data_IF_289996825397
#
_entry.id   IF_289996825397
#
_cell.length_a   1.000
_cell.length_b   1.000
_cell.length_c   1.000
_cell.angle_alpha   90.00
_cell.angle_beta   90.00
_cell.angle_gamma   90.00
#
_symmetry.space_group_name_H-M   'P 1'
#
loop_
_entity.id
_entity.type
_entity.pdbx_description
1 polymer ?
#
# COMPACT_ATOMS: atom_id res chain seq x y z
N UNK A 1 3.42 -16.03 7.75
CA UNK A 1 3.38 -14.51 7.17
C UNK A 1 4.28 -14.12 7.60
N UNK A 2 5.30 -13.54 6.30
CA UNK A 2 6.45 -13.15 6.26
C UNK A 2 6.08 -11.70 6.08
N UNK A 3 6.84 -10.59 6.73
CA UNK A 3 6.58 -9.55 6.57
C UNK A 3 8.05 -8.43 6.31
N UNK A 4 7.64 -7.69 5.83
CA UNK A 4 8.80 -6.72 4.95
C UNK A 4 8.03 -5.22 5.83
N UNK A 5 8.85 -4.30 6.14
CA UNK A 5 8.55 -2.95 6.32
C UNK A 5 9.05 -2.12 7.08
N UNK A 6 8.70 -1.66 7.92
CA UNK A 6 9.17 -0.17 8.81
C UNK A 6 8.84 -0.19 10.05
N UNK A 7 8.61 0.55 10.80
CA UNK A 7 8.43 1.31 12.26
C UNK A 7 6.67 0.66 12.54
N UNK A 8 6.13 0.56 11.30
CA UNK A 8 4.84 0.59 11.78
C UNK A 8 4.12 -0.96 11.86
N UNK A 9 5.10 -2.07 11.40
CA UNK A 9 5.49 -3.39 11.56
C UNK A 9 6.38 -3.91 12.50
N UNK A 10 7.40 -3.70 12.83
CA UNK A 10 8.26 -3.72 13.41
C UNK A 10 7.78 -4.81 14.98
N UNK A 11 8.41 -6.18 14.70
CA UNK A 11 8.79 -6.71 16.27
C UNK A 11 9.78 -6.81 16.80
N UNK A 12 10.91 -6.42 16.35
CA UNK A 12 12.07 -6.36 16.81
C UNK A 12 12.72 -7.82 16.64
N UNK A 13 11.87 -8.93 15.85
CA UNK A 13 12.55 -10.26 15.65
C UNK A 13 13.58 -10.13 14.44
N UNK A 14 15.11 -10.99 14.84
CA UNK A 14 16.24 -11.10 13.67
C UNK A 14 16.63 -12.43 13.42
N UNK A 15 16.04 -12.63 12.34
CA UNK A 15 16.41 -13.99 11.74
C UNK A 15 17.22 -14.62 12.09
N UNK A 16 18.80 -14.23 12.47
CA UNK A 16 19.91 -14.60 12.87
C UNK A 16 20.30 -15.01 14.28
N UNK A 17 19.43 -14.75 15.18
CA UNK A 17 19.69 -14.47 16.50
C UNK A 17 18.26 -14.82 17.23
N UNK A 18 17.20 -14.62 17.21
CA UNK A 18 15.79 -14.88 17.62
C UNK A 18 15.91 -16.10 17.32
N UNK A 19 15.05 -17.03 18.18
CA UNK A 19 14.50 -17.65 17.81
C UNK A 19 13.09 -17.99 16.79
N UNK A 20 13.01 -19.14 15.86
CA UNK A 20 11.97 -19.14 15.02
C UNK A 20 10.56 -18.94 15.09
N UNK A 21 9.77 -18.49 14.67
CA UNK A 21 8.46 -18.27 15.25
C UNK A 21 7.49 -19.45 15.46
N UNK A 22 6.93 -19.87 16.34
CA UNK A 22 6.49 -21.19 16.81
C UNK A 22 4.95 -21.08 17.31
N UNK A 23 3.86 -22.13 16.94
CA UNK A 23 2.56 -21.68 17.30
C UNK A 23 2.51 -21.06 19.05
N UNK A 24 3.49 -21.49 19.77
CA UNK A 24 3.49 -20.96 21.17
C UNK A 24 4.41 -19.75 21.77
N UNK A 25 5.15 -19.01 20.65
CA UNK A 25 5.50 -18.15 20.47
C UNK A 25 5.89 -17.05 18.84
N UNK A 26 4.57 -17.02 18.53
CA UNK A 26 4.46 -16.75 16.91
C UNK A 26 4.89 -15.52 16.28
N UNK A 27 5.71 -15.08 17.07
CA UNK A 27 6.50 -13.61 16.63
C UNK A 27 7.84 -13.87 17.02
N UNK A 28 8.35 -15.14 17.91
CA UNK A 28 9.64 -15.82 17.79
C UNK A 28 10.84 -14.92 19.14
N UNK A 29 9.94 -13.78 19.68
CA UNK A 29 10.49 -13.20 20.61
C UNK A 29 9.33 -13.28 21.54
N UNK A 30 9.50 -11.86 22.75
CA UNK A 30 9.03 -12.76 23.84
C UNK A 30 7.62 -11.42 23.74
N UNK A 31 6.17 -11.92 23.70
CA UNK A 31 4.98 -10.61 23.62
C UNK A 31 4.91 -10.10 24.49
N UNK A 32 4.53 -8.51 23.36
CA UNK A 32 4.61 -8.49 22.34
C UNK A 32 5.43 -8.08 21.41
N UNK A 33 6.64 -8.34 21.27
CA UNK A 33 8.03 -7.84 20.67
C UNK A 33 8.46 -5.83 21.50
N UNK A 34 9.68 -5.90 21.23
CA UNK A 34 9.62 -4.64 21.00
C UNK A 34 9.02 -3.40 19.29
N UNK A 35 8.03 -2.76 19.79
CA UNK A 35 7.26 -2.20 18.81
C UNK A 35 7.69 -0.62 18.88
N UNK A 36 7.02 0.06 18.06
CA UNK A 36 6.80 1.91 17.97
C UNK A 36 5.71 2.16 18.44
N UNK A 37 4.77 1.19 18.67
CA UNK A 37 3.53 1.93 19.40
C UNK A 37 3.49 2.14 21.26
N UNK A 38 4.63 1.57 21.75
CA UNK A 38 5.08 1.67 23.38
C UNK A 38 4.88 0.45 24.15
N UNK A 39 6.06 0.56 25.53
CA UNK A 39 6.24 -0.44 26.49
C UNK A 39 4.87 -1.88 26.37
N UNK A 40 5.16 -2.64 26.39
CA UNK A 40 4.21 -3.49 26.36
C UNK A 40 3.33 -3.91 25.89
N UNK A 41 3.03 -3.31 24.45
CA UNK A 41 1.55 -2.76 23.50
C UNK A 41 2.41 -3.31 22.18
N UNK A 42 1.11 -4.22 21.94
CA UNK A 42 1.07 -4.76 20.39
C UNK A 42 0.97 -3.96 19.31
N UNK A 43 1.37 -4.02 18.16
CA UNK A 43 0.96 -3.77 16.93
C UNK A 43 -0.04 -4.49 16.03
N UNK A 44 0.06 -4.38 14.79
CA UNK A 44 -0.53 -4.78 13.86
C UNK A 44 -0.33 -6.57 13.44
N UNK A 45 0.95 -6.56 14.04
CA UNK A 45 1.72 -7.90 13.93
C UNK A 45 1.29 -8.65 15.09
N UNK A 46 1.42 -7.90 16.44
CA UNK A 46 1.14 -8.92 17.20
C UNK A 46 -0.18 -9.16 17.26
N UNK A 47 -1.61 -8.39 16.95
CA UNK A 47 -2.63 -8.48 16.95
C UNK A 47 -3.14 -10.06 15.72
N UNK A 48 -2.70 -9.36 14.71
CA UNK A 48 -2.70 -11.01 14.00
C UNK A 48 -2.52 -12.99 14.38
N UNK A 49 -1.47 -12.07 15.28
CA UNK A 49 -0.83 -13.59 15.36
C UNK A 49 -1.48 -14.06 16.71
N UNK A 50 -1.69 -13.04 17.80
CA UNK A 50 -2.16 -13.38 19.08
C UNK A 50 -3.75 -13.00 19.63
N UNK A 51 -4.48 -12.36 18.92
CA UNK A 51 -5.59 -11.64 18.96
C UNK A 51 -6.87 -11.98 18.17
N UNK A 52 -6.47 -12.02 16.65
CA UNK A 52 -7.05 -12.49 15.49
C UNK A 52 -6.66 -14.16 14.88
N UNK A 53 -6.19 -14.87 15.76
CA UNK A 53 -5.99 -16.27 15.51
C UNK A 53 -6.70 -16.81 14.94
N UNK A 54 -7.93 -17.28 14.22
CA UNK A 54 -8.69 -18.03 14.12
C UNK A 54 -7.46 -19.76 13.11
N UNK A 55 -6.18 -19.63 13.42
CA UNK A 55 -5.69 -20.44 13.07
C UNK A 55 -4.07 -19.62 13.30
N UNK A 56 -3.24 -21.21 13.53
CA UNK A 56 -1.90 -20.88 14.22
C UNK A 56 -0.96 -19.67 13.28
N UNK A 57 -1.28 -19.05 13.38
CA UNK A 57 -0.29 -17.70 12.31
C UNK A 57 0.93 -17.38 12.76
N UNK A 58 1.75 -17.82 12.33
CA UNK A 58 3.14 -17.06 12.64
C UNK A 58 3.54 -16.35 11.92
N UNK A 59 4.39 -15.03 12.34
CA UNK A 59 5.23 -14.09 11.98
C UNK A 59 6.33 -14.03 11.90
N UNK A 60 6.98 -14.30 10.39
CA UNK A 60 8.61 -14.09 10.54
C UNK A 60 8.66 -12.72 9.75
N UNK A 61 8.93 -11.77 10.68
CA UNK A 61 8.80 -10.08 10.81
C UNK A 61 10.06 -9.36 10.48
N UNK A 62 10.59 -9.01 9.21
CA UNK A 62 11.70 -8.96 8.83
C UNK A 62 11.62 -7.21 9.06
N UNK A 63 10.75 -6.64 9.19
CA UNK A 63 10.77 -5.19 9.31
C UNK A 63 11.84 -4.18 10.42
N UNK A 64 11.84 -3.35 9.77
CA UNK A 64 13.24 -2.54 10.93
C UNK A 64 12.96 -1.11 10.95
N UNK A 65 12.54 -0.94 12.10
CA UNK A 65 12.01 0.66 12.09
C UNK A 65 12.93 2.00 11.73
N UNK A 66 12.41 2.72 11.22
CA UNK A 66 13.16 3.66 10.18
C UNK A 66 13.41 3.50 8.77
N UNK A 67 13.34 1.75 8.57
CA UNK A 67 13.66 1.98 7.13
C UNK A 67 12.63 2.49 6.21
N UNK A 68 13.46 2.81 5.28
CA UNK A 68 12.96 2.52 3.57
C UNK A 68 12.65 1.68 2.58
N UNK A 69 12.55 2.10 1.26
CA UNK A 69 12.94 1.16 -0.08
C UNK A 69 14.43 0.66 0.07
N UNK A 70 15.26 1.00 0.04
CA UNK A 70 16.43 0.71 0.30
C UNK A 70 16.96 -0.79 1.55
N UNK A 71 16.34 0.25 2.89
CA UNK A 71 16.39 -0.85 3.61
C UNK A 71 15.73 -2.41 3.70
N UNK A 72 14.41 -1.76 3.09
CA UNK A 72 13.20 -3.21 2.62
C UNK A 72 14.33 -3.89 1.52
N UNK A 73 14.83 -3.38 0.60
CA UNK A 73 15.87 -4.47 -0.11
C UNK A 73 16.70 -5.10 0.39
N UNK A 74 17.22 -4.72 1.51
CA UNK A 74 18.45 -5.32 2.33
C UNK A 74 17.51 -5.87 3.42
N UNK A 75 16.17 -6.46 3.71
CA UNK A 75 15.44 -7.12 4.66
C UNK A 75 15.21 -8.29 3.49
N UNK A 76 15.32 -8.27 2.58
CA UNK A 76 14.39 -9.36 1.58
C UNK A 76 16.37 -9.80 1.54
N UNK A 77 17.30 -9.15 0.56
CA UNK A 77 18.48 -9.72 -0.18
C UNK A 77 19.22 -10.30 1.28
N UNK A 78 19.22 -9.81 2.03
CA UNK A 78 20.34 -9.78 3.66
C UNK A 78 20.02 -11.01 4.21
N UNK A 79 18.49 -10.34 4.45
CA UNK A 79 17.86 -11.41 5.75
C UNK A 79 17.38 -12.10 5.28
N UNK A 80 16.17 -12.36 4.80
CA UNK A 80 15.24 -13.47 4.27
C UNK A 80 15.86 -14.52 3.48
N UNK A 81 16.21 -13.73 2.05
CA UNK A 81 17.02 -15.15 1.00
C UNK A 81 17.90 -15.54 2.02
N UNK A 82 18.95 -15.67 2.85
CA UNK A 82 19.92 -16.50 3.22
C UNK A 82 19.06 -17.31 4.31
N UNK A 83 18.29 -17.01 4.86
CA UNK A 83 17.29 -17.35 5.65
C UNK A 83 16.21 -18.54 5.68
N UNK A 84 14.76 -17.66 5.70
CA UNK A 84 13.45 -18.61 5.17
C UNK A 84 13.42 -18.54 4.02
N UNK A 85 14.06 -18.28 3.18
CA UNK A 85 14.30 -18.42 1.56
C UNK A 85 15.30 -19.57 1.07
N UNK A 86 15.97 -19.80 2.45
CA UNK A 86 16.30 -21.36 1.52
C UNK A 86 15.42 -22.40 1.82
N UNK A 87 14.00 -22.26 2.29
CA UNK A 87 13.27 -23.78 2.48
C UNK A 87 13.52 -24.35 3.39
N UNK A 88 14.70 -24.10 4.68
CA UNK A 88 15.13 -25.31 5.05
C UNK A 88 14.23 -26.26 6.31
N UNK A 89 14.20 -27.46 6.50
CA UNK A 89 13.43 -27.96 7.39
C UNK A 89 12.63 -27.55 8.16
N UNK A 90 13.33 -26.45 9.19
CA UNK A 90 12.95 -26.10 10.20
C UNK A 90 11.99 -24.78 9.34
N UNK A 91 11.98 -24.11 8.35
CA UNK A 91 10.97 -23.24 7.80
C UNK A 91 10.15 -23.82 6.28
N UNK A 92 9.44 -24.33 6.65
CA UNK A 92 9.14 -25.48 5.23
C UNK A 92 7.57 -24.56 5.25
N UNK A 93 7.84 -23.56 4.22
CA UNK A 93 6.89 -22.42 3.30
C UNK A 93 6.49 -23.24 2.40
N UNK A 94 5.33 -23.23 1.62
CA UNK A 94 4.83 -23.56 0.02
C UNK A 94 3.53 -22.41 -0.03
N UNK A 95 3.35 -22.09 -1.41
CA UNK A 95 2.32 -21.28 -1.81
C UNK A 95 1.06 -21.39 -0.64
N UNK A 96 1.10 -22.70 -0.81
CA UNK A 96 -0.48 -22.85 0.06
C UNK A 96 -0.89 -22.74 1.43
N UNK A 97 0.49 -22.14 2.14
CA UNK A 97 0.62 -21.76 4.16
C UNK A 97 1.44 -20.71 4.02
N UNK A 98 1.80 -19.85 3.31
CA UNK A 98 2.60 -18.78 3.40
C UNK A 98 1.93 -17.43 2.73
N UNK A 99 2.21 -16.00 3.19
CA UNK A 99 1.52 -15.00 2.73
C UNK A 99 3.00 -14.00 3.14
N UNK A 100 2.92 -13.20 2.13
CA UNK A 100 4.22 -12.04 2.23
C UNK A 100 3.31 -10.85 2.34
N UNK A 101 4.24 -9.92 3.27
CA UNK A 101 3.15 -8.26 3.27
C UNK A 101 4.51 -7.53 3.41
N UNK A 102 3.85 -6.63 2.13
CA UNK A 102 4.91 -5.41 2.24
C UNK A 102 4.17 -4.39 3.12
N UNK A 103 4.67 -3.43 3.51
CA UNK A 103 4.37 -2.34 4.36
C UNK A 103 5.32 -0.85 4.36
N UNK A 104 5.78 -0.37 3.81
CA UNK A 104 6.54 0.61 3.06
C UNK A 104 6.44 2.11 2.23
N UNK A 105 6.68 3.35 2.95
CA UNK A 105 6.40 3.97 1.93
C UNK A 105 6.10 4.80 2.56
N UNK A 106 6.36 5.30 3.54
CA UNK A 106 6.09 6.63 4.60
C UNK A 106 7.43 6.96 4.66
N UNK A 107 8.53 6.15 4.48
CA UNK A 107 9.99 6.67 4.16
C UNK A 107 10.55 7.35 2.28
N UNK A 108 10.00 6.36 1.52
CA UNK A 108 10.63 6.56 0.26
C UNK A 108 9.84 6.18 -1.03
N UNK A 109 10.29 6.57 -2.08
CA UNK A 109 9.53 6.06 -3.39
C UNK A 109 10.68 5.11 -4.38
N UNK A 110 9.64 3.62 -4.71
CA UNK A 110 10.03 2.64 -5.09
C UNK A 110 11.32 1.86 -5.56
N UNK A 111 12.12 0.78 -5.55
CA UNK A 111 12.70 -0.14 -6.42
C UNK A 111 11.89 -2.11 -6.09
N UNK A 112 11.78 -2.44 -7.15
CA UNK A 112 10.70 -3.78 -7.25
C UNK A 112 11.60 -5.04 -6.46
N UNK A 113 11.41 -5.22 -5.58
CA UNK A 113 11.87 -6.76 -5.17
C UNK A 113 11.17 -7.97 -4.82
N UNK A 114 9.81 -7.66 -5.27
CA UNK A 114 9.16 -8.92 -5.30
C UNK A 114 9.01 -9.79 -5.97
N UNK A 115 9.74 -9.64 -7.19
CA UNK A 115 10.17 -10.81 -8.12
C UNK A 115 11.27 -11.74 -7.89
N UNK A 116 12.21 -11.08 -6.90
CA UNK A 116 12.90 -12.03 -6.11
C UNK A 116 12.35 -12.97 -5.14
N UNK A 117 10.98 -12.76 -4.17
CA UNK A 117 9.99 -13.03 -3.43
C UNK A 117 9.39 -14.00 -4.58
N UNK A 118 8.96 -13.99 -5.48
CA UNK A 118 8.29 -14.76 -6.19
C UNK A 118 9.24 -15.75 -7.19
N UNK A 119 10.32 -15.73 -7.43
CA UNK A 119 11.37 -16.32 -7.83
C UNK A 119 11.79 -17.61 -6.91
N UNK A 120 11.73 -17.25 -5.53
CA UNK A 120 11.77 -18.22 -4.67
C UNK A 120 10.53 -18.70 -4.58
N UNK A 121 9.78 -18.35 -5.02
CA UNK A 121 8.30 -19.90 -4.67
C UNK A 121 7.01 -18.93 -4.02
N UNK A 122 7.35 -17.74 -3.63
CA UNK A 122 6.15 -16.94 -3.15
C UNK A 122 5.03 -16.87 -4.30
N UNK A 123 3.61 -16.64 -3.70
CA UNK A 123 2.64 -16.86 -4.29
C UNK A 123 1.31 -16.21 -3.87
N UNK A 124 1.32 -15.59 -2.83
CA UNK A 124 0.20 -14.57 -1.60
C UNK A 124 0.86 -13.76 -1.32
N UNK A 125 1.13 -11.99 -1.88
CA UNK A 125 1.31 -10.69 -1.92
C UNK A 125 0.34 -9.89 -1.48
N UNK A 126 0.64 -9.35 -0.47
CA UNK A 126 -0.32 -8.29 0.69
C UNK A 126 0.92 -6.85 0.40
N UNK A 127 0.26 -6.13 -0.51
CA UNK A 127 1.40 -4.61 -0.41
C UNK A 127 0.54 -3.86 0.27
N UNK A 128 0.38 -3.24 1.60
CA UNK A 128 -0.49 -2.18 2.13
C UNK A 128 -0.03 -0.19 1.87
N UNK A 129 -1.06 0.26 1.68
CA UNK A 129 -0.90 1.79 1.06
C UNK A 129 -0.25 2.36 2.22
N UNK A 130 0.24 3.61 1.91
CA UNK A 130 0.87 3.89 3.23
C UNK A 130 -0.82 5.06 3.64
N UNK A 131 -0.50 5.13 4.86
CA UNK A 131 -2.12 6.30 5.40
C UNK A 131 -1.97 7.30 5.02
N UNK A 132 -2.70 8.24 5.57
CA UNK A 132 -2.93 9.53 5.65
C UNK A 132 -2.15 9.91 6.72
N UNK A 133 -1.50 9.93 6.99
CA UNK A 133 0.01 10.58 7.84
C UNK A 133 0.52 11.70 7.84
N UNK A 134 -0.10 12.68 6.70
CA UNK A 134 -0.08 14.13 6.45
C UNK A 134 -1.17 14.16 7.31
N UNK A 135 -1.85 13.85 8.45
CA UNK A 135 -2.72 14.44 9.18
C UNK A 135 -1.96 13.82 10.60
N UNK A 136 -0.48 13.68 10.55
CA UNK A 136 -0.49 13.16 11.71
C UNK A 136 0.33 14.71 12.83
N UNK A 137 0.45 14.48 13.51
CA UNK A 137 1.01 15.86 14.44
C UNK A 137 2.48 16.33 13.30
N UNK A 138 3.00 15.27 13.46
CA UNK A 138 4.40 15.37 12.25
C UNK A 138 4.01 15.68 10.65
N UNK A 139 3.08 15.05 10.14
CA UNK A 139 2.23 15.14 9.06
C UNK A 139 2.11 16.88 8.55
N UNK A 140 1.26 17.35 9.57
CA UNK A 140 0.95 18.52 9.40
C UNK A 140 1.94 19.65 9.18
N UNK A 141 3.15 19.47 9.89
CA UNK A 141 4.39 20.58 9.27
C UNK A 141 4.87 20.22 7.99
N UNK A 142 4.53 19.42 6.98
CA UNK A 142 4.66 19.40 5.84
C UNK A 142 3.40 19.42 4.43
N UNK A 143 4.19 21.08 3.98
CA UNK A 143 3.11 21.34 2.98
C UNK A 143 3.14 19.79 1.63
N UNK A 144 1.98 20.07 1.04
CA UNK A 144 1.82 19.29 0.25
C UNK A 144 2.29 17.32 0.01
N UNK A 145 2.83 16.92 1.46
CA UNK A 145 2.62 15.82 1.50
C UNK A 145 1.58 14.57 1.21
N UNK A 146 0.09 15.15 1.95
CA UNK A 146 -0.86 14.34 1.28
C UNK A 146 -1.27 14.16 -0.13
N UNK A 147 -0.63 14.88 -1.18
CA UNK A 147 -0.85 14.75 -2.41
C UNK A 147 0.73 13.57 -2.85
N UNK A 148 1.60 13.68 -2.04
CA UNK A 148 2.90 12.55 -2.22
C UNK A 148 2.06 11.61 -1.59
N UNK A 149 1.65 11.15 -0.94
CA UNK A 149 1.06 9.91 -0.41
C UNK A 149 0.16 8.91 -1.31
N UNK A 150 -1.05 10.55 -2.21
CA UNK A 150 -1.39 10.02 -2.62
C UNK A 150 -1.26 9.41 -3.86
N UNK A 151 -0.10 9.87 -4.52
CA UNK A 151 0.41 9.85 -6.10
C UNK A 151 1.64 8.26 -5.23
N UNK A 152 1.86 8.49 -4.33
CA UNK A 152 2.89 6.84 -4.23
C UNK A 152 1.75 6.12 -3.94
N UNK A 153 0.48 5.93 -3.29
CA UNK A 153 -0.25 5.09 -3.03
C UNK A 153 -1.06 4.50 -4.40
N UNK A 154 -1.11 5.34 -5.34
CA UNK A 154 -1.44 5.41 -6.98
C UNK A 154 -0.17 4.61 -7.88
N UNK A 155 1.10 4.87 -7.57
CA UNK A 155 2.14 4.20 -8.10
C UNK A 155 2.44 3.06 -7.42
N UNK A 156 1.86 2.38 -6.12
CA UNK A 156 2.19 1.08 -5.34
C UNK A 156 1.02 0.42 -6.15
N UNK A 157 -0.35 0.66 -6.59
CA UNK A 157 -0.93 0.35 -7.37
C UNK A 157 -1.41 -0.23 -8.36
N UNK A 158 -0.49 0.47 -9.24
CA UNK A 158 0.04 0.54 -10.90
C UNK A 158 0.91 -0.66 -10.84
N UNK A 159 1.52 -0.93 -10.24
CA UNK A 159 3.08 -1.70 -10.22
C UNK A 159 2.16 -3.15 -9.76
N UNK A 160 1.86 -3.22 -8.37
CA UNK A 160 1.00 -3.99 -7.67
C UNK A 160 -0.02 -4.67 -9.10
N UNK A 161 -0.54 -3.81 -9.91
CA UNK A 161 -1.34 -4.47 -11.21
C UNK A 161 -0.31 -5.29 -12.39
N UNK A 162 0.63 -4.13 -12.59
CA UNK A 162 1.83 -4.85 -13.32
C UNK A 162 2.42 -6.28 -12.89
N UNK A 163 2.88 -6.25 -11.98
CA UNK A 163 3.48 -7.67 -10.81
C UNK A 163 2.10 -8.56 -11.24
N UNK A 164 1.10 -8.64 -10.86
CA UNK A 164 -0.40 -9.30 -11.24
C UNK A 164 -0.15 -10.07 -12.69
N UNK A 165 0.08 -9.20 -13.66
CA UNK A 165 -0.06 -9.41 -15.15
C UNK A 165 1.02 -10.42 -15.45
N UNK A 166 2.74 -9.98 -14.57
CA UNK A 166 3.21 -10.61 -15.40
C UNK A 166 3.51 -11.71 -14.39
N UNK A 167 2.60 -12.68 -13.33
CA UNK A 167 2.50 -13.21 -12.57
C UNK A 167 1.74 -14.15 -12.31
N UNK A 168 0.97 -14.66 -13.32
CA UNK A 168 -0.43 -15.08 -13.32
C UNK A 168 -1.16 -16.03 -12.34
N UNK A 169 -0.05 -16.84 -12.22
CA UNK A 169 -0.11 -17.97 -10.99
C UNK A 169 -0.26 -17.49 -9.41
N UNK A 170 0.10 -16.22 -9.37
CA UNK A 170 0.21 -15.07 -8.06
C UNK A 170 -0.89 -14.73 -7.38
N UNK A 171 -1.10 -14.70 -6.42
CA UNK A 171 -2.44 -13.78 -5.79
C UNK A 171 -1.56 -12.14 -5.10
N UNK A 172 -1.87 -11.65 -6.10
CA UNK A 172 -0.98 -9.94 -5.59
C UNK A 172 -2.26 -8.88 -5.18
N UNK A 173 -2.19 -8.59 -4.05
CA UNK A 173 -3.46 -7.57 -3.33
C UNK A 173 -3.17 -6.40 -3.09
N UNK A 174 -3.82 -5.42 -2.60
CA UNK A 174 -3.87 -4.48 -2.04
C UNK A 174 -4.58 -4.16 -0.39
N UNK A 175 -3.87 -3.81 0.44
CA UNK A 175 -5.30 -3.89 1.17
C UNK A 175 -4.67 -1.72 1.83
N UNK A 176 -5.54 -1.20 2.10
CA UNK A 176 -5.86 -0.08 2.39
C UNK A 176 -5.71 0.29 3.76
N UNK A 177 -4.77 0.59 4.26
CA UNK A 177 -4.36 1.55 5.33
C UNK A 177 -4.86 2.91 5.61
N UNK A 178 -4.80 3.41 3.94
CA UNK A 178 -5.65 4.60 3.79
C UNK A 178 -7.13 4.69 4.17
N UNK A 179 -8.04 3.95 4.25
CA UNK A 179 -9.27 3.73 4.16
C UNK A 179 -9.27 3.60 5.96
N UNK A 180 -8.50 2.92 6.69
CA UNK A 180 -8.59 2.40 7.76
C UNK A 180 -8.52 3.64 8.83
N UNK A 181 -6.97 4.36 8.85
CA UNK A 181 -7.11 5.53 9.25
C UNK A 181 -8.59 6.53 9.19
N UNK A 182 -8.43 7.03 7.45
CA UNK A 182 -9.42 7.78 6.80
C UNK A 182 -11.12 7.95 7.81
N UNK A 183 -11.30 6.28 8.52
CA UNK A 183 -12.36 5.82 8.85
C UNK A 183 -12.58 6.88 9.91
N UNK A 184 -11.08 6.33 10.74
CA UNK A 184 -11.11 6.88 12.14
C UNK A 184 -11.00 8.78 12.40
N UNK A 185 -10.07 9.11 11.19
CA UNK A 185 -9.93 10.82 11.37
C UNK A 185 -11.13 11.75 11.17
N UNK A 186 -11.89 10.90 10.31
CA UNK A 186 -13.07 12.02 9.61
C UNK A 186 -14.14 11.55 10.03
N UNK A 187 -14.66 10.67 10.11
CA UNK A 187 -15.67 10.60 12.02
C UNK A 187 -15.33 9.74 13.20
N UNK A 188 -14.80 10.93 13.92
CA UNK A 188 -13.90 10.60 15.76
C UNK A 188 -15.23 10.21 16.49
N UNK A 189 -15.85 11.05 16.27
CA UNK A 189 -17.16 11.25 16.92
C UNK A 189 -17.55 9.70 17.29
N UNK A 190 -18.29 9.33 16.08
CA UNK A 190 -18.63 7.99 15.86
C UNK A 190 -17.75 6.56 16.67
N UNK A 191 -16.31 6.81 16.61
CA UNK A 191 -15.41 5.96 17.54
C UNK A 191 -15.19 6.35 18.87
N UNK A 192 -16.12 7.61 19.67
CA UNK A 192 -15.80 7.95 20.55
C UNK A 192 -14.05 8.83 21.18
N UNK A 193 -13.23 8.82 20.00
CA UNK A 193 -12.10 9.57 20.02
C UNK A 193 -12.27 11.07 20.14
N UNK A 194 -11.95 11.44 21.07
CA UNK A 194 -11.86 13.32 21.63
C UNK A 194 -10.62 13.88 21.54
N UNK A 195 -9.45 13.07 21.37
CA UNK A 195 -8.26 13.89 20.78
C UNK A 195 -7.67 13.33 19.84
N UNK A 196 -8.31 12.55 18.52
CA UNK A 196 -7.77 12.23 16.97
C UNK A 196 -6.61 12.68 16.64
N UNK A 197 -6.13 14.16 17.26
CA UNK A 197 -5.13 15.06 16.35
C UNK A 197 -4.00 14.91 17.01
N UNK A 198 -3.93 14.69 18.30
CA UNK A 198 -3.07 14.91 19.64
C UNK A 198 -1.38 14.08 19.78
N UNK A 199 -0.44 14.23 19.84
CA UNK A 199 0.87 13.11 19.85
C UNK A 199 0.06 12.66 21.86
N UNK A 200 0.24 11.73 22.06
CA UNK A 200 -0.16 11.11 22.86
C UNK A 200 -1.73 10.66 22.89
N UNK A 201 -2.25 11.08 22.03
CA UNK A 201 -4.09 11.14 22.03
C UNK A 201 -4.30 9.95 21.42
N UNK A 202 -5.60 9.56 20.85
CA UNK A 202 -6.28 8.17 20.73
C UNK A 202 -5.69 7.70 19.27
N UNK A 203 -5.45 8.78 18.32
CA UNK A 203 -4.75 7.93 17.04
C UNK A 203 -3.30 7.70 16.91
N UNK A 204 -2.35 9.03 17.63
CA UNK A 204 -1.25 9.16 17.65
C UNK A 204 -0.86 8.92 18.76
N UNK A 205 0.23 8.06 19.10
CA UNK A 205 1.00 7.67 20.35
C UNK A 205 2.15 8.70 20.46
N UNK A 206 2.83 8.67 19.20
CA UNK A 206 3.97 9.86 18.94
C UNK A 206 3.41 10.97 17.56
N UNK A 207 4.35 11.93 17.30
CA UNK A 207 4.22 12.49 16.33
C UNK A 207 3.77 11.55 14.55
N UNK A 208 4.28 10.95 14.61
CA UNK A 208 4.11 9.91 13.68
C UNK A 208 3.38 8.96 13.81
N UNK A 209 3.65 7.87 14.74
CA UNK A 209 3.72 6.13 14.80
C UNK A 209 1.92 6.71 15.93
N UNK A 210 0.75 5.62 14.81
CA UNK A 210 -0.69 5.23 15.83
C UNK A 210 -0.32 4.76 17.42
N UNK A 211 -1.11 4.53 17.97
CA UNK A 211 -1.54 3.52 19.32
C UNK A 211 -1.84 2.51 18.87
N UNK A 212 -1.44 1.83 19.81
CA UNK A 212 -1.85 0.50 20.11
C UNK A 212 -3.52 -0.25 19.38
N UNK A 213 -3.99 0.79 20.01
CA UNK A 213 -5.71 0.76 19.63
C UNK A 213 -5.96 0.72 18.25
N UNK A 214 -5.05 1.06 17.67
CA UNK A 214 -5.50 1.68 15.84
C UNK A 214 -4.61 0.84 15.03
N UNK A 215 -3.57 0.34 15.55
CA UNK A 215 -2.92 -1.20 15.22
C UNK A 215 -4.06 -2.05 15.46
N UNK A 216 -4.70 -2.01 16.20
CA UNK A 216 -5.93 -3.85 16.94
C UNK A 216 -6.98 -3.21 15.71
N UNK A 217 -7.60 -1.75 15.31
CA UNK A 217 -8.25 -1.58 14.26
C UNK A 217 -7.58 -1.99 13.01
N UNK A 218 -6.59 -1.61 12.69
CA UNK A 218 -5.69 -2.41 11.28
C UNK A 218 -6.13 -3.66 11.45
N UNK A 219 -5.23 -4.55 11.91
CA UNK A 219 -5.32 -5.88 12.27
C UNK A 219 -6.85 -6.12 12.31
N UNK A 220 -8.34 -5.70 12.82
CA UNK A 220 -9.30 -6.30 13.06
C UNK A 220 -9.57 -6.52 10.96
N UNK A 221 -9.04 -4.53 10.37
CA UNK A 221 -9.52 -4.73 9.15
C UNK A 221 -9.36 -5.43 7.73
N UNK A 222 -7.57 -5.53 8.55
CA UNK A 222 -7.01 -6.88 7.64
C UNK A 222 -7.89 -8.63 7.61
N UNK A 223 -7.94 -8.69 9.12
CA UNK A 223 -8.13 -9.86 8.66
C UNK A 223 -9.57 -9.91 8.35
N UNK A 224 -10.75 -9.10 8.75
CA UNK A 224 -11.97 -9.10 8.26
C UNK A 224 -12.11 -9.23 6.61
N UNK A 225 -10.95 -8.23 6.17
CA UNK A 225 -10.95 -8.30 4.94
C UNK A 225 -10.79 -9.56 3.95
N UNK A 226 -9.10 -9.83 4.34
CA UNK A 226 -9.21 -11.08 3.86
C UNK A 226 -9.72 -12.36 4.06
N UNK A 227 -11.00 -12.29 5.22
CA UNK A 227 -12.11 -12.98 5.39
C UNK A 227 -13.14 -13.03 4.00
N UNK A 228 -13.42 -11.91 4.10
CA UNK A 228 -14.31 -11.72 2.79
C UNK A 228 -13.75 -11.64 1.29
N UNK A 229 -12.58 -12.10 1.21
CA UNK A 229 -12.20 -12.14 -0.14
C UNK A 229 -12.63 -13.62 -0.80
N UNK A 230 -13.09 -13.74 -1.91
CA UNK A 230 -13.77 -14.66 -2.64
C UNK A 230 -12.48 -15.85 -2.65
N UNK A 231 -12.49 -16.97 -2.82
CA UNK A 231 -11.92 -18.29 -3.00
C UNK A 231 -11.18 -17.92 -4.29
N UNK A 232 -9.77 -17.98 -4.30
CA UNK A 232 -9.05 -17.37 -5.71
C UNK A 232 -9.05 -16.03 -5.92
N UNK A 233 -9.08 -15.16 -4.99
CA UNK A 233 -9.05 -13.55 -5.06
C UNK A 233 -7.32 -13.90 -5.19
N UNK A 234 -7.13 -12.82 -7.07
CA UNK A 234 -5.75 -12.83 -7.36
C UNK A 234 -5.57 -11.51 -7.47
N UNK A 235 -6.12 -10.48 -8.04
CA UNK A 235 -5.90 -9.46 -8.26
C UNK A 235 -6.02 -8.35 -7.80
N UNK A 236 -5.60 -7.10 -7.60
CA UNK A 236 -5.26 -6.11 -6.86
C UNK A 236 -6.89 -5.10 -7.52
N UNK A 237 -7.85 -5.59 -6.24
CA UNK A 237 -8.52 -4.64 -6.91
C UNK A 237 -8.70 -3.48 -7.27
N UNK A 238 -8.23 -3.31 -8.27
CA UNK A 238 -8.87 -1.96 -8.62
C UNK A 238 -9.27 -1.38 -8.02
N UNK A 239 -9.52 -0.50 -7.05
CA UNK A 239 -10.22 0.41 -6.46
C UNK A 239 -11.85 0.76 -7.59
N UNK A 240 -12.71 0.46 -7.49
CA UNK A 240 -13.82 -0.11 -8.24
C UNK A 240 -14.44 1.44 -8.10
N UNK A 241 -13.72 2.25 -8.81
CA UNK A 241 -14.71 3.71 -8.87
C UNK A 241 -15.69 2.98 -9.80
N UNK A 242 -17.03 3.13 -9.15
CA UNK A 242 -18.33 2.51 -10.11
C UNK A 242 -17.73 3.03 -11.35
N UNK A 243 -17.42 2.26 -12.36
CA UNK A 243 -17.65 3.01 -14.12
C UNK A 243 -19.17 2.77 -14.46
N UNK A 244 -19.90 3.67 -13.74
CA UNK A 244 -20.94 3.68 -15.16
C UNK A 244 -20.99 3.95 -16.09
N UNK A 245 -19.91 3.45 -16.85
CA UNK A 245 -20.16 3.99 -18.30
C UNK A 245 -21.09 3.80 -18.99
N UNK A 246 -21.82 5.00 -19.11
CA UNK A 246 -23.46 4.86 -19.96
C UNK A 246 -22.96 5.17 -21.42
N UNK A 247 -22.28 3.68 -22.12
CA UNK A 247 -22.10 3.98 -23.59
C UNK A 247 -23.24 4.65 -24.21
N UNK A 248 -24.09 5.45 -24.34
CA UNK A 248 -24.99 5.59 -25.09
C UNK A 248 -24.25 6.25 -26.88
N UNK A 249 -24.01 4.92 -27.66
CA UNK A 249 -23.42 4.93 -29.04
C UNK A 249 -24.89 5.87 -29.47
N UNK A 250 -24.74 6.74 -29.63
CA UNK A 250 -25.51 7.64 -31.03
C UNK A 250 -24.26 7.96 -32.13
N UNK A 251 -24.32 6.95 -33.04
CA UNK A 251 -24.02 7.38 -34.29
C UNK A 251 -23.39 8.74 -34.58
N UNK A 252 -22.47 9.24 -35.06
CA UNK A 252 -22.38 10.74 -36.37
C UNK A 252 -22.24 11.73 -35.34
N UNK A 253 -21.02 12.25 -34.86
CA UNK A 253 -20.39 13.40 -35.37
C UNK A 253 -18.87 13.91 -34.66
N UNK A 254 -18.54 14.86 -35.37
CA UNK A 254 -16.92 14.86 -35.08
C UNK A 254 -16.24 15.54 -33.72
N UNK A 255 -16.81 14.90 -32.71
CA UNK A 255 -16.54 15.45 -31.51
C UNK A 255 -15.32 14.97 -30.94
N UNK A 256 -14.21 15.58 -30.24
CA UNK A 256 -12.98 15.09 -29.68
C UNK A 256 -13.06 14.17 -28.44
N UNK A 257 -12.64 12.89 -28.54
CA UNK A 257 -12.83 12.16 -27.55
C UNK A 257 -12.40 12.62 -25.96
N UNK A 258 -12.88 12.79 -24.83
CA UNK A 258 -12.71 13.43 -23.94
C UNK A 258 -13.00 12.28 -22.75
N UNK A 259 -11.58 12.10 -22.22
CA UNK A 259 -11.60 11.49 -20.90
C UNK A 259 -11.72 12.13 -19.33
N UNK A 260 -13.17 11.74 -18.63
CA UNK A 260 -13.44 12.55 -17.57
C UNK A 260 -12.94 11.36 -16.10
N UNK A 261 -11.75 11.79 -14.74
CA UNK A 261 -11.54 11.47 -14.24
C UNK A 261 -12.67 12.15 -13.27
N UNK A 262 -12.51 11.10 -11.97
CA UNK A 262 -13.07 11.72 -10.24
C UNK A 262 -11.71 11.37 -9.85
N UNK A 263 -11.26 12.81 -8.88
CA UNK A 263 -10.38 12.45 -7.94
C UNK A 263 -10.66 13.30 -6.58
N UNK A 264 -11.29 11.85 -5.76
CA UNK A 264 -11.62 12.09 -4.56
C UNK A 264 -13.14 12.69 -5.06
N UNK A 265 -13.93 12.69 -3.38
CA UNK A 265 -15.14 13.60 -3.65
C UNK A 265 -15.93 14.72 -4.31
N UNK A 266 -14.89 15.63 -4.97
CA UNK A 266 -15.02 16.56 -5.52
C UNK A 266 -14.52 17.30 -6.25
N UNK A 267 -13.10 16.65 -6.78
CA UNK A 267 -12.93 16.84 -7.81
C UNK A 267 -12.45 16.51 -9.38
N UNK A 268 -12.93 17.03 -10.48
CA UNK A 268 -12.57 16.93 -11.84
C UNK A 268 -11.96 16.96 -12.61
N UNK A 269 -11.22 16.10 -13.10
CA UNK A 269 -9.79 16.21 -14.07
C UNK A 269 -10.56 15.84 -15.61
N UNK A 270 -10.32 16.53 -15.96
CA UNK A 270 -10.55 16.66 -18.25
C UNK A 270 -9.81 15.96 -18.68
N UNK A 271 -9.44 15.33 -19.57
CA UNK A 271 -8.19 15.04 -19.98
C UNK A 271 -8.49 14.80 -21.64
N UNK A 272 -8.13 15.83 -22.48
CA UNK A 272 -8.45 15.45 -24.12
C UNK A 272 -7.50 14.65 -24.56
N UNK A 273 -7.88 14.06 -25.20
CA UNK A 273 -7.04 12.94 -25.89
C UNK A 273 -7.08 13.23 -27.29
N UNK A 274 -5.92 12.86 -28.21
CA UNK A 274 -5.43 13.38 -29.55
C UNK A 274 -6.19 12.48 -30.06
N UNK A 275 -6.05 12.98 -31.45
CA UNK A 275 -6.84 12.20 -32.67
C UNK A 275 -5.79 10.89 -33.01
N UNK A 276 -6.85 9.62 -33.17
CA UNK A 276 -6.24 8.86 -33.58
C UNK A 276 -5.33 9.29 -34.70
N UNK A 277 -3.75 8.88 -34.76
CA UNK A 277 -2.75 9.53 -35.79
C UNK A 277 -2.14 10.92 -36.18
N UNK A 278 -2.42 11.73 -34.56
CA UNK A 278 -1.89 12.78 -34.45
C UNK A 278 -0.58 12.67 -33.77
N UNK A 279 0.17 13.64 -33.99
CA UNK A 279 1.54 13.61 -33.05
C UNK A 279 1.28 14.66 -32.18
N UNK A 280 0.25 15.02 -31.66
CA UNK A 280 -0.39 16.34 -30.76
C UNK A 280 -0.03 15.89 -29.75
N UNK A 281 0.44 16.46 -27.97
CA UNK A 281 0.76 15.86 -27.04
C UNK A 281 -0.86 16.23 -26.29
N UNK A 282 -1.16 14.91 -25.45
CA UNK A 282 -2.26 15.33 -25.04
C UNK A 282 -2.68 16.48 -23.92
N UNK A 283 -3.59 17.08 -23.77
CA UNK A 283 -3.51 18.44 -22.86
C UNK A 283 -4.87 18.13 -21.23
N UNK A 284 -3.80 18.26 -20.43
CA UNK A 284 -4.44 18.36 -19.28
C UNK A 284 -5.24 19.55 -18.60
N UNK A 285 -6.79 19.68 -18.65
CA UNK A 285 -7.40 21.07 -17.85
C UNK A 285 -7.67 20.97 -16.41
N UNK A 286 -7.65 21.25 -15.51
CA UNK A 286 -8.18 21.21 -14.09
C UNK A 286 -8.79 22.57 -13.61
N UNK A 287 -10.30 22.74 -13.18
CA UNK A 287 -10.75 23.32 -13.15
C UNK A 287 -11.78 23.24 -11.81
N UNK A 288 -11.18 23.85 -10.91
CA UNK A 288 -11.65 23.69 -9.34
C UNK A 288 -13.11 24.37 -9.21
N UNK A 289 -13.77 23.87 -8.75
CA UNK A 289 -15.51 24.42 -8.23
C UNK A 289 -15.17 25.33 -7.10
N UNK A 290 -14.50 26.54 -7.48
CA UNK A 290 -14.98 27.29 -6.54
C UNK A 290 -13.91 28.50 -6.63
N UNK A 291 -14.58 29.71 -7.66
CA UNK A 291 -14.46 30.75 -7.64
C UNK A 291 -14.51 31.13 -9.30
N UNK A 292 -15.30 32.53 -9.04
CA UNK A 292 -15.37 33.04 -10.70
C UNK A 292 -14.61 33.72 -11.07
N UNK A 293 -13.08 33.43 -11.20
CA UNK A 293 -12.11 34.03 -12.41
C UNK A 293 -11.68 33.06 -13.32
N UNK A 294 -11.13 33.48 -14.59
CA UNK A 294 -11.15 33.35 -15.63
C UNK A 294 -10.34 32.06 -15.59
N UNK A 295 -10.12 30.64 -16.79
CA UNK A 295 -9.55 29.59 -16.51
C UNK A 295 -8.08 30.08 -16.96
N UNK A 296 -6.77 29.79 -16.05
CA UNK A 296 -5.58 29.99 -16.45
C UNK A 296 -5.27 28.52 -17.01
N UNK A 297 -5.52 28.30 -18.66
CA UNK A 297 -4.49 27.52 -19.48
C UNK A 297 -3.90 27.08 -19.03
N UNK A 298 -3.01 25.87 -17.56
CA UNK A 298 -1.57 25.90 -18.07
C UNK A 298 -1.37 24.38 -18.87
N UNK A 299 -0.71 24.88 -19.51
CA UNK A 299 -0.06 23.99 -20.89
C UNK A 299 1.25 23.07 -19.86
N UNK A 300 0.95 22.07 -19.26
CA UNK A 300 1.67 21.22 -19.21
C UNK A 300 2.72 20.34 -20.77
N UNK A 301 3.50 20.12 -20.88
CA UNK A 301 4.06 19.43 -21.74
C UNK A 301 5.05 18.12 -21.55
N UNK A 302 4.61 16.89 -21.64
CA UNK A 302 4.93 15.86 -20.83
C UNK A 302 5.35 15.07 -21.79
N UNK A 303 6.62 14.50 -21.75
CA UNK A 303 7.43 13.61 -22.53
C UNK A 303 7.15 12.29 -22.94
N UNK A 304 7.06 11.77 -24.31
CA UNK A 304 6.82 10.24 -24.17
C UNK A 304 7.32 9.35 -23.52
N UNK A 305 8.74 9.66 -22.50
CA UNK A 305 8.89 8.80 -21.24
C UNK A 305 7.85 8.36 -20.48
N UNK A 306 6.61 9.29 -19.49
CA UNK A 306 5.98 9.17 -18.94
C UNK A 306 4.43 8.44 -19.47
N UNK A 307 4.36 8.52 -20.85
CA UNK A 307 3.55 7.84 -21.27
C UNK A 307 3.40 6.47 -21.78
N UNK A 308 4.95 5.64 -22.10
CA UNK A 308 4.94 4.55 -21.91
C UNK A 308 4.77 3.48 -20.63
N UNK A 309 5.05 3.98 -20.05
CA UNK A 309 4.82 3.42 -18.64
C UNK A 309 3.26 2.94 -18.24
N UNK A 310 2.29 3.88 -18.75
CA UNK A 310 0.93 3.83 -18.89
C UNK A 310 -0.22 2.85 -19.20
N UNK A 311 0.85 2.41 -20.91
CA UNK A 311 0.06 1.48 -21.46
C UNK A 311 1.01 0.06 -21.56
N UNK A 312 2.19 -0.20 -20.94
CA UNK A 312 2.45 -1.88 -20.67
C UNK A 312 3.42 -1.96 -21.89
N UNK A 313 3.54 -1.26 -23.07
CA UNK A 313 4.89 -1.62 -23.89
C UNK A 313 5.94 -1.73 -23.65
N UNK A 314 6.94 -2.86 -23.79
CA UNK A 314 8.11 -2.59 -23.58
C UNK A 314 8.62 -2.06 -24.32
N UNK A 315 9.62 -0.93 -23.98
CA UNK A 315 10.42 -0.21 -24.45
C UNK A 315 12.18 -0.86 -23.81
N UNK A 316 13.06 -1.81 -25.00
CA UNK A 316 13.77 -2.00 -25.52
C UNK A 316 14.87 -1.08 -25.38
N UNK A 317 15.56 -0.26 -25.45
CA UNK A 317 16.99 0.53 -24.98
C UNK A 317 17.93 -0.21 -25.30
N UNK A 318 18.63 -0.24 -26.27
CA UNK A 318 19.96 -0.49 -26.48
C UNK A 318 20.64 0.53 -26.66
N UNK A 319 22.06 0.55 -26.06
CA UNK A 319 22.59 2.05 -25.12
C UNK A 319 22.84 2.98 -26.65
#
# INVERSE_FOLDING_TARGET
MFIFGDSYSTVSWAPTTAPNPTPASPIGVEWPGVTSVGAFQPNWVGYMTNGFNQSNLMAYDYAIAGNNITGYTSQIQTEFIPTAGQKTADIPWTPDNSIFISWIGINDLASWQQQNLYTLGARNFIFVNVPPWDRSPLGTTFPGLGERILNWNGQLTTSALAFSNQNTDASTLVFSSWDTFNTLLNDPSHYNLTSPNTVGGDIWKDDLHPTSAVHYRIANDLAGWLVSLPAGASNPTAISVATTASATTTATTTARPVATVIVGLSETITIHLPRPNSRAAAVLSYQSDGSSSSPSIRQMNISWTYLGLAIGLSVYVFI
#
